data_IF_158778600514
#
_entry.id   IF_158778600514
#
_cell.length_a   1.000
_cell.length_b   1.000
_cell.length_c   1.000
_cell.angle_alpha   90.00
_cell.angle_beta   90.00
_cell.angle_gamma   90.00
#
_symmetry.space_group_name_H-M   'P 1'
#
loop_
_entity.id
_entity.type
_entity.pdbx_description
1 polymer ?
#
# COMPACT_ATOMS: atom_id res chain seq x y z
N UNK A 1 -10.70 4.34 13.10
CA UNK A 1 -10.00 2.92 13.20
C UNK A 1 -8.21 2.93 12.99
N UNK A 2 -7.53 2.35 13.93
CA UNK A 2 -6.09 2.74 13.96
C UNK A 2 -5.74 2.11 12.33
N UNK A 3 -4.68 2.89 11.70
CA UNK A 3 -4.33 2.47 10.57
C UNK A 3 -3.93 1.05 10.17
N UNK A 4 -3.35 0.11 11.24
CA UNK A 4 -2.79 -1.07 11.54
C UNK A 4 -4.53 -2.20 11.37
N UNK A 5 -5.20 -1.58 11.99
CA UNK A 5 -7.09 -1.98 12.18
C UNK A 5 -7.57 -2.22 10.97
N UNK A 6 -7.46 -0.87 10.03
CA UNK A 6 -7.26 -0.45 8.78
C UNK A 6 -6.96 -1.53 7.44
N UNK A 7 -5.66 -2.04 7.44
CA UNK A 7 -4.90 -2.26 6.66
C UNK A 7 -5.05 -3.69 6.87
N UNK A 8 -5.57 -4.48 7.65
CA UNK A 8 -6.09 -5.64 8.64
C UNK A 8 -7.45 -6.01 7.41
N UNK A 9 -8.25 -5.00 7.28
CA UNK A 9 -9.48 -5.13 6.10
C UNK A 9 -9.15 -5.30 4.89
N UNK A 10 -7.89 -5.49 4.38
CA UNK A 10 -7.33 -5.71 2.71
C UNK A 10 -6.88 -6.88 2.45
N UNK A 11 -6.96 -6.80 1.65
CA UNK A 11 -6.00 -8.47 1.17
C UNK A 11 -4.99 -7.98 0.30
N UNK A 12 -3.65 -8.30 -0.14
CA UNK A 12 -2.64 -7.62 -0.87
C UNK A 12 -1.95 -8.73 -1.47
N UNK A 13 -1.94 -10.22 -0.79
CA UNK A 13 -1.85 -11.36 -1.42
C UNK A 13 -2.54 -11.89 -3.06
N UNK A 14 -1.43 -12.34 -3.71
CA UNK A 14 -1.55 -12.75 -5.38
C UNK A 14 -1.86 -11.14 -5.84
N UNK A 15 -1.36 -10.20 -5.03
CA UNK A 15 -1.62 -8.94 -6.16
C UNK A 15 -0.51 -8.11 -6.34
N UNK A 16 -0.57 -7.22 -7.56
CA UNK A 16 0.90 -6.53 -7.93
C UNK A 16 0.62 -4.87 -7.77
N UNK A 17 2.12 -4.66 -7.36
CA UNK A 17 2.05 -3.34 -7.88
C UNK A 17 2.27 -2.75 -9.17
N UNK A 18 1.61 -1.72 -9.69
CA UNK A 18 1.86 -1.42 -10.70
C UNK A 18 2.36 0.19 -10.76
N UNK A 19 1.98 0.73 -9.70
CA UNK A 19 2.52 2.19 -10.04
C UNK A 19 2.34 2.86 -8.39
N UNK A 20 3.43 3.61 -8.27
CA UNK A 20 3.89 4.65 -7.23
C UNK A 20 3.78 6.28 -7.73
N UNK A 21 2.89 7.29 -7.16
CA UNK A 21 3.16 8.22 -7.10
C UNK A 21 3.26 9.07 -6.04
N UNK A 22 3.98 10.02 -6.22
CA UNK A 22 4.75 10.96 -5.31
C UNK A 22 3.59 12.24 -5.48
N UNK A 23 2.80 12.69 -4.84
CA UNK A 23 2.66 14.57 -4.93
C UNK A 23 3.12 14.97 -3.56
N UNK A 24 3.98 15.87 -3.63
CA UNK A 24 5.25 16.80 -2.73
C UNK A 24 3.96 18.11 -2.40
N UNK A 25 2.95 18.56 -2.98
CA UNK A 25 2.54 19.61 -2.60
C UNK A 25 1.59 19.50 -1.47
N UNK A 26 0.83 18.06 -1.66
CA UNK A 26 -0.33 17.42 -1.27
C UNK A 26 -0.06 16.63 0.13
N UNK A 27 1.66 16.12 -0.24
CA UNK A 27 2.24 15.36 0.82
C UNK A 27 1.45 14.06 1.24
N UNK A 28 1.10 13.15 -0.51
CA UNK A 28 0.50 12.30 -0.49
C UNK A 28 1.34 11.33 -1.36
N UNK A 29 1.28 10.19 -0.97
CA UNK A 29 2.08 9.06 -1.96
C UNK A 29 0.56 8.09 -2.09
N UNK A 30 0.50 7.68 -3.48
CA UNK A 30 -0.37 6.55 -3.91
C UNK A 30 0.70 4.72 -4.25
N UNK A 31 0.14 4.07 -3.62
CA UNK A 31 0.56 2.87 -4.42
C UNK A 31 -0.38 2.16 -5.21
N UNK A 32 -1.09 2.13 -6.48
CA UNK A 32 -1.22 1.44 -7.30
C UNK A 32 -1.63 -0.24 -7.32
N UNK A 33 -2.43 -0.82 -7.21
CA UNK A 33 -2.36 -1.65 -7.06
C UNK A 33 -3.33 -2.57 -7.66
N UNK A 34 -3.06 -3.55 -8.41
CA UNK A 34 -3.86 -4.36 -9.86
C UNK A 34 -5.29 -4.59 -8.89
N UNK A 35 -5.29 -5.37 -8.25
CA UNK A 35 -6.58 -5.39 -7.20
C UNK A 35 -6.49 -5.60 -5.71
N UNK A 36 -7.47 -4.63 -5.10
CA UNK A 36 -7.48 -4.66 -3.59
C UNK A 36 -8.95 -5.20 -2.91
N UNK A 37 -8.48 -6.16 -2.48
CA UNK A 37 -9.81 -6.99 -1.99
C UNK A 37 -10.12 -6.82 -0.70
N UNK A 38 -11.14 -6.39 -0.36
CA UNK A 38 -11.96 -6.18 1.03
C UNK A 38 -12.18 -7.83 2.35
N UNK A 39 -11.69 -7.46 3.18
CA UNK A 39 -11.66 -8.68 4.38
C UNK A 39 -12.92 -8.22 5.18
N UNK A 40 -14.04 -9.21 5.19
CA UNK A 40 -15.09 -8.34 5.97
C UNK A 40 -15.80 -9.43 6.74
N UNK A 41 -15.16 -11.03 6.95
CA UNK A 41 -15.47 -11.56 7.86
C UNK A 41 -13.79 -12.01 8.71
N UNK A 42 -14.25 -12.54 9.71
CA UNK A 42 -12.61 -13.00 10.34
C UNK A 42 -12.03 -14.37 9.59
N UNK A 43 -13.10 -15.47 9.21
CA UNK A 43 -12.77 -15.60 8.01
C UNK A 43 -12.10 -15.20 6.57
N UNK A 44 -11.15 -16.11 5.99
CA UNK A 44 -11.19 -15.82 4.41
C UNK A 44 -12.67 -16.22 3.55
N UNK A 45 -13.37 -15.63 3.27
CA UNK A 45 -14.48 -15.97 2.55
C UNK A 45 -14.00 -15.15 1.41
N UNK A 46 -14.24 -15.91 -0.18
CA UNK A 46 -13.61 -15.25 -1.19
C UNK A 46 -14.87 -14.37 -1.87
N UNK A 47 -14.52 -13.28 -1.39
CA UNK A 47 -15.82 -12.34 -1.79
C UNK A 47 -15.29 -11.23 -2.59
N UNK A 48 -15.71 -10.63 -4.09
CA UNK A 48 -15.40 -9.86 -4.27
C UNK A 48 -15.67 -8.63 -5.19
N UNK A 49 -16.79 -8.97 -4.73
CA UNK A 49 -18.11 -7.67 -5.03
C UNK A 49 -17.40 -6.22 -4.12
N UNK A 50 -16.51 -6.41 -3.50
CA UNK A 50 -16.27 -4.51 -2.77
C UNK A 50 -14.44 -5.47 -3.24
N UNK A 51 -14.10 -5.90 -4.30
CA UNK A 51 -12.98 -5.77 -4.76
C UNK A 51 -13.13 -3.82 -5.69
N UNK A 52 -11.55 -3.64 -4.94
CA UNK A 52 -11.13 -2.25 -5.95
C UNK A 52 -10.28 -2.95 -7.19
N UNK A 53 -10.13 -3.20 -8.57
CA UNK A 53 -9.82 -3.20 -9.25
C UNK A 53 -9.05 -2.02 -9.44
N UNK A 54 -7.61 -1.77 -10.28
CA UNK A 54 -6.41 -0.63 -10.09
C UNK A 54 -6.90 0.23 -8.88
N UNK A 55 -7.30 -0.41 -7.90
CA UNK A 55 -7.55 1.23 -6.54
C UNK A 55 -5.84 1.03 -5.82
N UNK A 56 -5.90 1.97 -5.47
CA UNK A 56 -4.69 2.90 -4.70
C UNK A 56 -4.77 2.73 -3.20
N UNK A 57 -3.77 1.91 -2.54
CA UNK A 57 -3.12 2.72 -1.15
C UNK A 57 -3.04 3.91 -1.21
N UNK A 58 -3.33 4.62 -0.37
CA UNK A 58 -3.32 6.57 -0.31
C UNK A 58 -2.61 6.66 0.81
N UNK A 59 -1.18 7.11 0.94
CA UNK A 59 -1.05 7.83 2.46
C UNK A 59 -0.67 9.26 2.68
N UNK A 60 -1.02 9.72 3.38
CA UNK A 60 -1.43 11.23 3.78
C UNK A 60 -0.55 11.85 4.75
N UNK A 61 -0.06 12.97 4.63
CA UNK A 61 0.84 13.71 6.04
C UNK A 61 2.19 13.11 5.69
N UNK A 62 2.76 12.50 4.35
CA UNK A 62 3.51 12.14 4.13
C UNK A 62 5.24 12.67 4.86
N UNK A 63 5.91 12.05 5.25
CA UNK A 63 6.89 12.76 6.18
C UNK A 63 7.90 12.34 5.23
N UNK A 64 8.44 10.57 5.21
CA UNK A 64 8.98 10.42 4.44
C UNK A 64 9.08 9.14 3.72
N UNK A 65 9.90 8.27 2.34
CA UNK A 65 9.55 7.36 1.90
C UNK A 65 10.68 7.16 1.61
N UNK A 66 11.39 5.74 1.44
CA UNK A 66 12.41 4.82 1.56
C UNK A 66 12.15 3.68 0.87
N UNK A 67 13.02 3.61 0.06
CA UNK A 67 13.15 2.25 -1.29
C UNK A 67 14.66 1.47 -0.45
N UNK A 68 14.50 0.40 -0.63
CA UNK A 68 15.44 -0.78 -0.10
C UNK A 68 15.41 -1.95 -0.60
N UNK A 69 16.29 -2.27 -1.78
CA UNK A 69 17.33 -1.49 -2.45
C UNK A 69 16.79 -0.48 -3.18
N UNK A 70 17.72 0.70 -3.07
CA UNK A 70 17.59 2.10 -3.69
C UNK A 70 17.73 1.57 -5.51
N UNK A 71 16.79 2.28 -6.14
CA UNK A 71 16.87 2.45 -7.48
C UNK A 71 16.14 1.05 -8.24
N UNK A 72 15.74 0.81 -7.48
CA UNK A 72 15.02 -0.93 -8.30
C UNK A 72 13.38 -0.02 -8.16
N UNK A 73 12.71 -0.48 -9.44
CA UNK A 73 11.38 0.20 -9.38
C UNK A 73 10.64 -1.17 -9.72
N UNK A 74 9.46 -1.19 -8.31
CA UNK A 74 8.54 -2.07 -8.06
C UNK A 74 7.77 -1.96 -8.98
N UNK A 75 7.54 -3.55 -9.78
CA UNK A 75 6.23 -3.55 -10.90
C UNK A 75 6.02 -4.78 -10.83
N UNK A 76 5.43 -5.31 -9.62
CA UNK A 76 5.15 -7.36 -9.39
C UNK A 76 4.49 -6.93 -8.03
N UNK A 77 4.69 -8.22 -7.61
CA UNK A 77 3.60 -8.49 -6.08
C UNK A 77 4.13 -7.49 -5.09
N UNK A 78 3.24 -7.51 -3.92
CA UNK A 78 2.80 -6.40 -2.85
C UNK A 78 2.64 -6.79 -1.78
N UNK A 79 3.02 -6.64 -0.69
CA UNK A 79 2.46 -7.13 0.49
C UNK A 79 2.77 -6.34 1.60
N UNK A 80 1.68 -6.13 2.64
CA UNK A 80 2.67 -5.54 3.28
C UNK A 80 3.03 -6.27 4.49
N UNK A 81 3.68 -5.81 4.92
CA UNK A 81 4.96 -6.32 6.37
C UNK A 81 4.78 -5.87 7.59
N UNK A 82 4.49 -4.68 7.50
CA UNK A 82 4.34 -3.51 8.90
C UNK A 82 3.53 -2.92 9.02
N UNK A 83 2.97 -2.56 10.44
CA UNK A 83 2.45 -0.63 10.69
C UNK A 83 1.99 -0.73 12.54
N UNK A 84 3.51 0.29 12.01
CA UNK A 84 4.43 0.48 13.73
C UNK A 84 3.48 1.75 14.10
N UNK A 85 3.29 2.51 15.01
CA UNK A 85 3.25 3.87 15.32
C UNK A 85 4.09 4.59 15.70
N UNK A 86 4.23 5.66 15.66
CA UNK A 86 6.18 6.39 15.52
C UNK A 86 6.11 7.52 16.73
N UNK A 87 6.71 6.88 17.53
CA UNK A 87 6.46 7.82 19.25
C UNK A 87 4.78 7.94 19.44
N UNK A 88 4.52 8.55 20.49
CA UNK A 88 3.17 9.21 21.26
C UNK A 88 2.32 10.11 19.70
N UNK A 89 3.32 10.05 18.71
CA UNK A 89 3.01 10.86 18.18
C UNK A 89 1.53 10.48 16.73
N UNK A 90 1.31 11.84 15.94
CA UNK A 90 -0.04 10.60 15.20
C UNK A 90 0.73 10.08 13.55
N UNK A 91 2.26 9.80 13.87
CA UNK A 91 2.37 9.56 12.65
C UNK A 91 2.64 7.43 12.65
N UNK A 92 2.83 7.00 11.63
CA UNK A 92 2.81 5.68 11.26
C UNK A 92 4.01 5.58 10.42
N UNK A 93 4.49 4.20 10.72
CA UNK A 93 5.35 3.34 9.89
C UNK A 93 4.82 2.47 9.28
N UNK A 94 4.69 2.24 7.98
CA UNK A 94 4.22 1.37 7.23
C UNK A 94 5.52 0.84 6.16
N UNK A 95 5.81 -0.47 6.64
CA UNK A 95 6.42 -1.36 5.42
C UNK A 95 5.61 -2.48 4.53
N UNK A 96 6.29 -2.15 3.30
CA UNK A 96 5.64 -2.67 2.15
C UNK A 96 6.43 -4.08 1.74
N UNK A 97 6.55 -4.87 1.12
CA UNK A 97 7.44 -5.75 0.18
C UNK A 97 6.83 -5.86 -1.26
N UNK A 98 7.47 -4.89 -2.18
CA UNK A 98 6.85 -5.20 -3.39
C UNK A 98 7.79 -5.92 -4.25
N UNK A 99 7.75 -6.70 -5.43
CA UNK A 99 8.52 -7.12 -6.72
C UNK A 99 8.56 -6.35 -7.15
N UNK A 100 9.81 -6.44 -7.50
CA UNK A 100 11.01 -5.21 -8.76
C UNK A 100 11.88 -6.46 -9.79
N UNK A 101 11.03 -6.66 -11.22
CA UNK A 101 11.38 -7.43 -11.78
C UNK A 101 11.75 -6.91 -13.22
N UNK A 102 13.06 -7.35 -13.66
CA UNK A 102 13.75 -6.65 -15.19
C UNK A 102 13.42 -7.06 -15.85
N UNK A 103 13.65 -6.44 -17.35
CA UNK A 103 13.82 -7.06 -18.38
C UNK A 103 14.23 -8.23 -18.88
N UNK A 104 15.36 -9.56 -17.92
CA UNK A 104 15.69 -10.75 -17.85
C UNK A 104 14.71 -11.23 -16.92
N UNK A 105 13.45 -10.90 -16.43
CA UNK A 105 12.81 -12.17 -15.35
C UNK A 105 13.45 -11.52 -14.55
N UNK A 106 14.83 -11.41 -13.74
CA UNK A 106 15.35 -11.01 -12.64
C UNK A 106 14.78 -10.32 -11.62
N UNK A 107 14.15 -11.06 -10.80
CA UNK A 107 13.04 -10.23 -9.40
C UNK A 107 14.25 -10.34 -8.20
N UNK A 108 14.09 -8.92 -7.60
CA UNK A 108 14.32 -8.49 -6.11
C UNK A 108 12.97 -7.40 -5.53
N UNK A 109 13.10 -8.10 -4.43
CA UNK A 109 12.38 -7.50 -3.14
C UNK A 109 12.60 -6.04 -2.66
N UNK A 110 11.53 -4.98 -3.04
CA UNK A 110 12.29 -3.83 -2.58
C UNK A 110 11.46 -3.45 -1.49
N UNK A 111 11.67 -3.01 -0.09
CA UNK A 111 10.95 -2.63 1.00
C UNK A 111 10.76 -0.91 0.97
N UNK A 112 9.56 -0.96 0.73
CA UNK A 112 8.99 0.60 0.84
C UNK A 112 8.62 0.69 2.25
N UNK A 113 9.69 1.45 2.88
CA UNK A 113 9.28 2.39 4.41
C UNK A 113 8.53 3.51 4.13
N UNK A 114 7.50 4.01 4.56
CA UNK A 114 6.75 4.79 4.33
C UNK A 114 5.99 5.74 5.66
N UNK A 115 6.59 6.53 6.15
CA UNK A 115 6.03 7.41 7.24
C UNK A 115 5.44 8.83 6.97
N UNK A 116 3.57 8.51 7.30
CA UNK A 116 2.69 9.09 6.82
C UNK A 116 1.94 9.39 8.49
N UNK A 117 0.63 10.01 8.22
CA UNK A 117 -0.08 10.60 9.36
C UNK A 117 -1.62 9.89 9.18
N UNK A 118 -1.50 9.37 7.77
CA UNK A 118 -3.01 8.38 7.62
C UNK A 118 -2.62 7.56 6.25
N UNK A 119 -3.79 6.65 5.99
CA UNK A 119 -3.74 6.18 5.14
C UNK A 119 -5.22 5.55 4.99
N UNK A 120 -5.71 5.49 3.48
CA UNK A 120 -6.57 5.19 2.78
C UNK A 120 -7.33 4.67 1.22
N UNK A 121 -8.40 4.32 1.17
CA UNK A 121 -8.22 3.54 0.18
C UNK A 121 -8.94 4.83 -1.43
N UNK A 122 -8.53 4.57 -2.49
CA UNK A 122 -9.25 5.09 -3.54
C UNK A 122 -9.08 4.13 -4.56
N UNK A 123 -10.68 4.03 -5.22
CA UNK A 123 -11.03 3.35 -6.05
C UNK A 123 -10.54 4.28 -7.38
N UNK A 124 -10.57 3.45 -8.23
CA UNK A 124 -9.90 3.95 -10.23
C UNK A 124 -11.03 5.07 -10.75
N UNK A 125 -12.13 5.59 -9.84
CA UNK A 125 -12.41 6.82 -9.99
C UNK A 125 -12.30 8.27 -8.96
N UNK A 126 -11.07 7.91 -8.25
CA UNK A 126 -10.99 8.85 -7.22
C UNK A 126 -11.68 9.13 -6.34
N UNK A 127 -12.63 8.07 -5.77
CA UNK A 127 -13.48 8.11 -4.37
C UNK A 127 -12.63 7.57 -3.31
N UNK A 128 -12.22 8.31 -2.14
CA UNK A 128 -11.90 8.35 -1.18
C UNK A 128 -12.50 7.25 -0.22
N UNK A 129 -12.11 5.90 -0.10
CA UNK A 129 -12.85 5.34 1.15
C UNK A 129 -11.95 5.51 2.27
N UNK A 130 -12.82 5.86 3.36
CA UNK A 130 -12.04 6.11 4.70
C UNK A 130 -13.02 4.91 6.01
N UNK A 131 -12.26 4.70 7.02
CA UNK A 131 -12.76 4.28 8.04
C UNK A 131 -12.91 4.78 9.36
#
# INVERSE_FOLDING_TARGET
MKPEEFLRTIYLGDRACKAIVMNGWKRELRIQIDCISRIRSAQWDYYTAEDLPDGCLVFEGVESVVFEPSGKMPNDWITLVSVESVDEGPLHRFVFSAGAIDKHGKAVDVSIVIIAAAVALDDNNDVRIRV
#
